data_IF_905709411195
#
_entry.id   IF_905709411195
#
_cell.length_a   1.000
_cell.length_b   1.000
_cell.length_c   1.000
_cell.angle_alpha   90.00
_cell.angle_beta   90.00
_cell.angle_gamma   90.00
#
_symmetry.space_group_name_H-M   'P 1'
#
loop_
_entity.id
_entity.type
_entity.pdbx_description
1 polymer ?
#
# COMPACT_ATOMS: atom_id res chain seq x y z
N UNK A 1 -11.14 -63.34 19.28
CA UNK A 1 -9.92 -63.59 20.68
C UNK A 1 -9.15 -63.41 19.83
N UNK A 2 -8.19 -62.16 19.22
CA UNK A 2 -7.05 -61.73 18.96
C UNK A 2 -6.31 -60.91 19.28
N UNK A 3 -5.18 -61.32 19.70
CA UNK A 3 -3.78 -60.08 20.58
C UNK A 3 -3.31 -59.56 19.53
N UNK A 4 -3.02 -58.14 19.68
CA UNK A 4 -2.20 -57.29 18.60
C UNK A 4 -0.94 -57.54 18.71
N UNK A 5 -0.01 -57.67 17.73
CA UNK A 5 1.48 -57.81 17.43
C UNK A 5 1.83 -56.88 17.96
N UNK A 6 3.27 -56.77 18.81
CA UNK A 6 4.18 -56.00 19.52
C UNK A 6 4.97 -55.12 18.14
N UNK A 7 5.02 -53.46 18.30
CA UNK A 7 5.21 -52.64 17.64
C UNK A 7 6.57 -52.79 17.82
N UNK A 8 7.77 -53.07 16.85
CA UNK A 8 9.40 -52.58 16.95
C UNK A 8 9.57 -51.43 17.22
N UNK A 9 10.68 -51.57 18.12
CA UNK A 9 11.50 -50.12 19.20
C UNK A 9 12.46 -49.65 17.72
N UNK A 10 12.29 -48.52 17.48
CA UNK A 10 13.59 -47.77 17.06
C UNK A 10 13.02 -47.20 15.41
N UNK A 11 11.93 -46.27 15.66
CA UNK A 11 11.30 -45.27 15.06
C UNK A 11 11.93 -44.00 15.50
N UNK A 12 13.02 -43.27 15.70
CA UNK A 12 13.26 -42.05 16.31
C UNK A 12 12.79 -41.13 15.10
N UNK A 13 11.36 -40.48 16.06
CA UNK A 13 10.82 -39.48 15.39
C UNK A 13 11.27 -38.54 15.46
N UNK A 14 11.77 -38.13 14.28
CA UNK A 14 12.80 -37.03 13.77
C UNK A 14 11.33 -35.25 14.14
N UNK A 15 11.77 -34.66 15.07
CA UNK A 15 10.76 -33.23 14.94
C UNK A 15 10.70 -32.89 13.81
N UNK A 16 9.80 -33.49 13.22
CA UNK A 16 9.58 -32.00 11.66
C UNK A 16 9.64 -30.79 12.19
N UNK A 17 10.77 -30.42 11.78
CA UNK A 17 11.03 -29.01 11.92
C UNK A 17 9.92 -28.50 11.12
N UNK A 18 9.30 -27.97 11.44
CA UNK A 18 8.33 -27.09 11.07
C UNK A 18 8.79 -25.76 10.96
N UNK A 19 9.17 -26.02 9.22
CA UNK A 19 9.65 -24.44 8.17
C UNK A 19 8.73 -23.21 8.36
N UNK A 20 9.97 -22.34 8.82
CA UNK A 20 8.52 -21.14 9.36
C UNK A 20 7.95 -21.01 7.52
N UNK A 21 6.35 -20.65 7.90
CA UNK A 21 5.47 -20.71 7.03
C UNK A 21 6.35 -19.35 6.25
N UNK A 22 6.07 -19.58 5.20
CA UNK A 22 6.90 -18.34 4.43
C UNK A 22 5.39 -16.61 4.65
N UNK A 23 6.86 -16.31 5.35
CA UNK A 23 5.66 -14.76 5.22
C UNK A 23 5.20 -13.87 4.46
N UNK A 24 4.14 -14.25 3.40
CA UNK A 24 3.65 -13.45 2.62
C UNK A 24 3.71 -12.16 3.06
N UNK A 25 4.30 -11.24 2.51
CA UNK A 25 4.70 -10.01 2.54
C UNK A 25 3.79 -9.24 1.34
N UNK A 26 2.71 -9.86 1.12
CA UNK A 26 2.09 -9.45 -0.37
C UNK A 26 0.44 -8.60 0.07
N UNK A 27 0.39 -8.54 1.35
CA UNK A 27 -1.15 -8.03 1.69
C UNK A 27 -0.48 -6.31 1.96
N UNK A 28 -0.32 -5.74 0.77
CA UNK A 28 -0.62 -4.06 0.62
C UNK A 28 -1.94 -4.02 0.26
N UNK A 29 -3.18 -3.29 1.17
CA UNK A 29 -4.27 -2.99 0.93
C UNK A 29 -4.46 -2.25 -0.31
N UNK A 30 -5.10 -2.66 -1.29
CA UNK A 30 -5.85 -2.34 -2.64
C UNK A 30 -5.72 -0.30 -2.13
N UNK A 31 -4.61 -0.19 -2.96
CA UNK A 31 -4.95 1.66 -3.34
C UNK A 31 -6.49 1.72 -3.57
N UNK A 32 -7.32 2.78 -2.29
CA UNK A 32 -8.53 3.18 -2.30
C UNK A 32 -8.67 4.39 -3.19
N UNK A 33 -10.01 4.67 -3.70
CA UNK A 33 -9.84 6.05 -4.22
C UNK A 33 -9.77 6.91 -3.41
N UNK A 34 -10.21 6.81 -2.14
CA UNK A 34 -9.59 7.57 -0.66
C UNK A 34 -8.60 7.73 -0.76
N UNK A 35 -7.47 6.46 -0.73
CA UNK A 35 -6.10 6.50 -0.13
C UNK A 35 -5.34 7.70 -1.46
N UNK A 36 -6.00 7.43 -2.69
CA UNK A 36 -5.44 8.29 -3.51
C UNK A 36 -5.81 9.96 -3.83
N UNK A 37 -6.93 9.89 -2.96
CA UNK A 37 -6.99 11.34 -2.78
C UNK A 37 -6.78 12.11 -1.54
N UNK A 38 -6.64 11.25 -1.14
CA UNK A 38 -5.76 11.56 0.35
C UNK A 38 -4.18 12.04 -0.09
N UNK A 39 -3.41 11.18 -0.43
CA UNK A 39 -2.13 11.65 -0.81
C UNK A 39 -2.45 12.89 -1.75
N UNK A 40 -3.41 13.19 -3.02
CA UNK A 40 -3.40 13.72 -4.07
C UNK A 40 -3.83 15.41 -2.77
N UNK A 41 -4.46 15.25 -2.06
CA UNK A 41 -4.84 16.44 -0.89
C UNK A 41 -3.50 16.59 -0.49
N UNK A 42 -2.62 15.76 0.23
CA UNK A 42 -1.05 15.61 0.85
C UNK A 42 -0.14 16.54 -0.16
N UNK A 43 0.06 15.83 -1.19
CA UNK A 43 0.65 17.12 -2.17
C UNK A 43 0.52 18.14 -2.22
N UNK A 44 -0.72 18.66 -2.42
CA UNK A 44 -1.12 19.74 -2.47
C UNK A 44 -1.42 20.91 -1.39
N UNK A 45 -1.44 19.86 -0.41
CA UNK A 45 -1.08 21.16 1.48
C UNK A 45 0.59 21.27 1.43
N UNK A 46 0.98 20.49 0.88
CA UNK A 46 2.56 21.25 0.30
C UNK A 46 2.72 21.99 -0.29
N UNK A 47 1.88 22.25 -0.97
CA UNK A 47 2.17 23.23 -2.00
C UNK A 47 1.46 24.58 -1.52
N UNK A 48 2.24 25.89 -0.76
CA UNK A 48 1.58 26.64 -0.20
C UNK A 48 1.04 28.15 -1.24
N UNK A 49 1.06 27.75 -2.59
CA UNK A 49 0.33 28.25 -3.20
C UNK A 49 -0.92 28.21 -3.79
N UNK A 50 -1.82 26.87 -2.94
CA UNK A 50 -2.92 26.15 -3.17
C UNK A 50 -3.52 26.39 -1.67
N UNK A 51 -4.20 26.86 -1.64
CA UNK A 51 -5.52 27.11 -0.53
C UNK A 51 -6.57 25.77 -0.12
N UNK A 52 -6.45 25.00 0.89
CA UNK A 52 -6.90 23.38 1.13
C UNK A 52 -8.57 23.66 1.13
N UNK A 53 -9.28 24.90 1.38
CA UNK A 53 -10.49 24.84 1.29
C UNK A 53 -11.01 24.91 -0.40
N UNK A 54 -10.06 25.74 -1.24
CA UNK A 54 -10.76 25.42 -2.98
C UNK A 54 -10.36 24.48 -3.61
N UNK A 55 -9.08 23.24 -2.46
CA UNK A 55 -8.86 22.46 -3.24
C UNK A 55 -9.88 21.11 -3.18
N UNK A 56 -11.02 21.30 -3.68
CA UNK A 56 -12.43 20.45 -2.56
C UNK A 56 -12.91 19.76 -4.31
N UNK A 57 -13.18 20.02 -5.40
CA UNK A 57 -14.11 19.35 -5.90
C UNK A 57 -13.92 19.59 -7.70
N UNK A 58 -13.37 20.74 -8.61
CA UNK A 58 -13.94 20.93 -9.78
C UNK A 58 -12.54 21.48 -10.66
N UNK A 59 -12.24 22.65 -10.69
CA UNK A 59 -11.11 22.84 -11.55
C UNK A 59 -9.56 23.59 -10.64
N UNK A 60 -9.03 23.21 -10.15
CA UNK A 60 -7.54 22.99 -9.63
C UNK A 60 -7.09 23.90 -10.43
N UNK A 61 -6.76 24.04 -11.58
CA UNK A 61 -5.89 24.53 -12.58
C UNK A 61 -6.32 25.57 -12.71
N UNK A 62 -7.71 26.01 -12.88
CA UNK A 62 -8.36 27.22 -12.95
C UNK A 62 -8.64 28.52 -11.78
N UNK A 63 -9.12 27.71 -10.57
CA UNK A 63 -9.77 28.00 -9.35
C UNK A 63 -8.33 28.27 -8.81
N UNK A 64 -7.18 28.18 -8.54
CA UNK A 64 -6.26 28.29 -8.17
C UNK A 64 -5.19 29.16 -8.55
N UNK A 65 -5.36 29.79 -9.91
CA UNK A 65 -4.30 30.65 -10.62
C UNK A 65 -3.30 30.12 -10.76
N UNK A 66 -2.88 29.20 -10.90
CA UNK A 66 -1.53 28.60 -10.84
C UNK A 66 -1.39 28.85 -12.49
N UNK A 67 -0.04 29.19 -12.19
CA UNK A 67 0.93 29.62 -13.72
C UNK A 67 0.91 28.23 -14.60
N UNK A 68 1.42 28.11 -15.82
CA UNK A 68 1.67 27.39 -16.70
C UNK A 68 2.41 26.34 -16.05
N UNK A 69 3.54 27.20 -15.53
CA UNK A 69 4.96 26.70 -14.55
C UNK A 69 4.53 25.67 -13.10
N UNK A 70 2.94 26.29 -12.41
CA UNK A 70 3.36 25.33 -11.43
C UNK A 70 2.55 24.55 -11.67
N UNK A 71 1.83 24.09 -12.64
CA UNK A 71 1.08 22.81 -13.28
C UNK A 71 2.30 22.12 -13.57
N UNK A 72 3.31 22.19 -14.14
CA UNK A 72 4.35 21.50 -14.34
C UNK A 72 4.67 20.38 -13.14
N UNK A 73 5.07 21.64 -12.66
CA UNK A 73 5.58 21.03 -11.12
C UNK A 73 4.75 20.03 -10.15
N UNK A 74 3.84 20.48 -10.21
CA UNK A 74 2.60 19.31 -9.57
C UNK A 74 2.47 18.43 -9.99
N UNK A 75 2.25 18.14 -11.63
CA UNK A 75 2.46 16.88 -12.18
C UNK A 75 3.51 16.17 -11.94
N UNK A 76 4.67 16.56 -12.59
CA UNK A 76 5.82 15.80 -11.75
C UNK A 76 6.16 14.98 -10.19
N UNK A 77 5.51 16.16 -9.73
CA UNK A 77 5.61 15.29 -8.41
C UNK A 77 3.93 14.25 -8.46
N UNK A 78 2.92 14.69 -8.69
CA UNK A 78 2.33 13.39 -8.88
C UNK A 78 2.75 12.32 -9.42
N UNK A 79 3.35 12.38 -10.94
CA UNK A 79 3.85 11.38 -11.42
C UNK A 79 5.57 10.54 -10.72
N UNK A 80 5.65 11.11 -9.85
CA UNK A 80 6.73 10.71 -8.77
C UNK A 80 6.26 10.06 -7.64
N UNK A 81 4.79 10.52 -7.56
CA UNK A 81 4.44 9.66 -6.37
C UNK A 81 3.25 8.70 -6.47
N UNK A 82 3.40 8.29 -7.70
CA UNK A 82 2.25 7.46 -8.10
C UNK A 82 2.60 6.46 -9.82
N UNK A 83 3.87 6.77 -10.31
CA UNK A 83 4.69 6.11 -11.76
C UNK A 83 5.26 5.27 -10.99
#
# INVERSE_FOLDING_TARGET
>A
STAPAPLPPGVLQVPRAAWPTCRRFSDLPPLTLSDIKDRVLYVLKLYDKIDPEKATESHFMKDLGLDSLDQVEIIMAMEDEFG
#
